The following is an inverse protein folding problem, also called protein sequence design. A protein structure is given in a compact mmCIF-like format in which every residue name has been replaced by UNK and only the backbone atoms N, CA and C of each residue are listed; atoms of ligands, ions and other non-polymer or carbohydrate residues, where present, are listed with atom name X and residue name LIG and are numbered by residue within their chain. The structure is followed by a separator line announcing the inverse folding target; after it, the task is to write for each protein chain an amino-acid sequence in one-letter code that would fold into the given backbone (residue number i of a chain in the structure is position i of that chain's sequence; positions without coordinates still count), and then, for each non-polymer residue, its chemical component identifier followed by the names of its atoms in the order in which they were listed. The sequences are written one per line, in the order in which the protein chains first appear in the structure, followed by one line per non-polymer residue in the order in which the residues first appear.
data_IF_884754964732
#
_entry.id   IF_884754964732
#
_cell.length_a   1.000
_cell.length_b   1.000
_cell.length_c   1.000
_cell.angle_alpha   90.00
_cell.angle_beta   90.00
_cell.angle_gamma   90.00
#
_symmetry.space_group_name_H-M   'P 1'
#
loop_
_entity.id
_entity.type
_entity.pdbx_description
1 polymer ?
#
# COMPACT_ATOMS: atom_id res chain seq x y z
N UNK A 1 23.30 25.83 -3.31
CA UNK A 1 22.65 24.94 -4.04
C UNK A 1 23.41 23.52 -3.88
N UNK A 2 23.33 22.67 -2.69
CA UNK A 2 23.89 21.33 -2.63
C UNK A 2 22.97 20.55 -3.52
N UNK A 3 23.74 19.85 -5.05
CA UNK A 3 22.57 19.13 -5.94
C UNK A 3 22.11 17.40 -5.18
N UNK A 4 20.98 17.46 -4.98
CA UNK A 4 20.35 16.06 -4.16
C UNK A 4 20.92 14.42 -5.30
N UNK A 5 22.10 14.37 -4.57
CA UNK A 5 21.98 13.17 -5.63
C UNK A 5 21.46 12.28 -5.68
N UNK A 6 21.09 11.94 -7.02
CA UNK A 6 19.94 11.31 -7.90
C UNK A 6 20.24 10.10 -7.16
N UNK A 7 20.02 9.07 -6.18
CA UNK A 7 20.39 7.78 -5.95
C UNK A 7 20.08 6.39 -7.06
N UNK A 8 20.83 6.20 -7.54
CA UNK A 8 20.97 5.43 -8.64
C UNK A 8 20.59 3.89 -8.36
N UNK A 9 20.31 3.02 -7.24
CA UNK A 9 19.94 1.86 -7.43
C UNK A 9 19.95 0.76 -8.18
N UNK A 10 20.43 0.94 -8.73
CA UNK A 10 21.36 -0.16 -10.22
C UNK A 10 22.11 -1.02 -9.52
N UNK A 11 22.39 -1.13 -8.45
CA UNK A 11 23.74 -1.99 -7.97
C UNK A 11 23.20 -2.96 -6.51
N UNK A 12 21.88 -2.94 -6.07
CA UNK A 12 21.56 -3.41 -5.10
C UNK A 12 21.82 -2.65 -3.76
N UNK A 13 22.76 -1.37 -3.55
CA UNK A 13 23.54 -0.90 -2.88
C UNK A 13 22.95 -0.96 -1.58
N UNK A 14 21.42 -0.58 -1.28
CA UNK A 14 20.61 -0.27 -0.79
C UNK A 14 19.33 -1.27 0.00
N UNK A 15 19.91 -2.28 -0.73
CA UNK A 15 18.56 -3.88 -0.11
C UNK A 15 18.09 -3.81 -1.72
N UNK A 16 17.41 -5.48 -1.85
CA UNK A 16 16.53 -5.23 -2.66
C UNK A 16 15.20 -4.96 -2.50
N UNK A 17 14.22 -4.57 -3.36
CA UNK A 17 13.25 -4.29 -3.12
C UNK A 17 12.34 -5.88 -2.46
N UNK A 18 11.56 -5.39 -1.05
CA UNK A 18 10.80 -6.92 -1.00
C UNK A 18 9.31 -6.11 -0.61
N UNK A 19 8.28 -6.95 -0.86
CA UNK A 19 6.93 -6.86 -0.83
C UNK A 19 6.75 -6.39 1.07
N UNK A 20 5.74 -5.80 0.33
CA UNK A 20 5.31 -4.76 1.48
C UNK A 20 3.86 -5.47 2.15
N UNK A 21 3.55 -5.39 3.41
CA UNK A 21 2.31 -5.26 3.51
C UNK A 21 1.60 -4.45 4.42
N UNK A 22 0.30 -3.98 4.41
CA UNK A 22 -0.06 -2.56 5.81
C UNK A 22 0.13 -3.77 7.19
N UNK A 23 0.36 -3.11 8.25
CA UNK A 23 0.49 -2.98 9.42
C UNK A 23 -0.10 -3.19 10.37
N UNK A 24 -0.43 -4.54 11.02
CA UNK A 24 -1.41 -5.40 11.61
C UNK A 24 -1.28 -5.64 12.85
N UNK A 25 -1.72 -5.70 13.74
CA UNK A 25 -1.37 -6.11 15.59
C UNK A 25 -1.08 -7.06 15.50
N UNK A 26 -1.30 -8.53 14.52
CA UNK A 26 -0.99 -9.60 14.72
C UNK A 26 -0.88 -10.32 12.99
N UNK A 27 0.27 -11.05 12.42
CA UNK A 27 0.18 -11.47 10.98
C UNK A 27 0.03 -12.54 11.63
N UNK A 28 -0.46 -13.51 11.31
CA UNK A 28 -1.12 -14.99 11.68
C UNK A 28 -0.07 -15.81 10.48
N UNK A 29 -0.21 -15.90 9.10
CA UNK A 29 0.62 -16.34 7.85
C UNK A 29 1.65 -15.40 6.99
N UNK A 30 2.56 -16.18 6.89
CA UNK A 30 3.46 -15.82 5.66
C UNK A 30 3.18 -15.25 4.56
N UNK A 31 3.51 -14.48 3.58
CA UNK A 31 3.03 -14.76 2.17
C UNK A 31 2.87 -15.96 0.90
N UNK A 32 3.46 -16.97 1.48
CA UNK A 32 3.08 -18.24 1.11
C UNK A 32 1.69 -19.01 1.87
N UNK A 33 1.72 -18.65 3.15
CA UNK A 33 0.78 -19.14 3.80
C UNK A 33 0.86 -19.71 5.37
N UNK A 34 2.38 -20.18 5.45
CA UNK A 34 2.51 -20.79 6.62
C UNK A 34 2.28 -19.99 8.20
N UNK A 35 2.23 -20.82 8.99
CA UNK A 35 1.57 -20.32 10.48
C UNK A 35 2.73 -19.46 11.03
N UNK A 36 3.11 -18.26 11.62
CA UNK A 36 4.06 -17.74 11.75
C UNK A 36 3.53 -17.78 13.55
N UNK A 37 2.49 -17.94 13.89
CA UNK A 37 2.01 -17.63 15.09
C UNK A 37 2.49 -19.54 16.04
N UNK A 38 2.35 -20.12 15.07
CA UNK A 38 2.98 -21.28 16.34
C UNK A 38 4.47 -21.24 16.38
N UNK A 39 4.71 -21.47 17.56
CA UNK A 39 6.23 -20.90 18.03
C UNK A 39 6.92 -22.34 17.30
N UNK A 40 6.95 -22.36 16.47
CA UNK A 40 8.08 -23.59 15.61
C UNK A 40 9.18 -23.35 14.82
N UNK A 41 9.18 -21.86 14.59
CA UNK A 41 10.55 -21.04 13.83
C UNK A 41 10.40 -19.67 14.98
N UNK A 42 12.00 -19.33 14.99
CA UNK A 42 11.79 -17.79 15.23
C UNK A 42 11.60 -17.05 14.37
N UNK A 43 10.92 -15.76 15.20
CA UNK A 43 10.55 -14.53 14.67
C UNK A 43 11.56 -13.43 14.70
N UNK A 44 12.24 -13.75 12.86
CA UNK A 44 12.86 -12.68 12.97
C UNK A 44 11.86 -11.22 11.94
N UNK A 45 12.01 -10.05 12.70
CA UNK A 45 12.11 -8.96 12.69
C UNK A 45 13.02 -7.94 11.20
N UNK A 46 13.48 -8.41 10.54
CA UNK A 46 14.82 -7.66 9.45
C UNK A 46 13.85 -6.06 9.24
N UNK A 47 15.05 -5.46 9.06
CA UNK A 47 14.64 -3.64 8.92
C UNK A 47 15.44 -3.91 7.61
N UNK A 48 14.17 -3.40 6.86
CA UNK A 48 14.49 -2.89 5.26
C UNK A 48 15.42 -1.53 5.22
N UNK A 49 16.56 -1.43 5.15
CA UNK A 49 16.87 -0.35 4.61
C UNK A 49 16.38 0.81 3.94
N UNK A 50 16.17 0.07 2.28
CA UNK A 50 15.73 0.56 1.15
C UNK A 50 14.04 1.04 1.79
N UNK A 51 13.65 0.86 2.17
CA UNK A 51 12.08 0.76 2.77
C UNK A 51 12.23 2.16 3.98
N UNK A 52 13.17 1.78 4.66
CA UNK A 52 12.96 2.45 6.27
C UNK A 52 12.44 1.52 7.17
N UNK A 53 11.58 0.40 7.13
CA UNK A 53 10.38 -0.03 7.78
C UNK A 53 11.43 -1.42 8.23
N UNK A 54 10.24 -1.95 9.57
CA UNK A 54 10.96 -3.36 10.13
C UNK A 54 9.75 -4.17 9.06
N UNK A 55 10.21 -5.00 9.35
CA UNK A 55 9.27 -6.73 8.69
C UNK A 55 9.14 -7.57 9.27
N UNK A 56 9.00 -8.84 8.84
CA UNK A 56 8.69 -9.96 9.55
C UNK A 56 9.73 -11.11 8.34
N UNK A 57 9.89 -12.11 8.82
CA UNK A 57 11.05 -13.15 7.81
C UNK A 57 9.71 -14.45 7.96
N UNK A 58 10.03 -15.37 7.30
CA UNK A 58 8.98 -16.75 7.49
C UNK A 58 10.66 -17.64 7.43
N UNK A 59 10.90 -18.47 8.17
CA UNK A 59 12.42 -19.14 7.96
C UNK A 59 12.47 -20.39 6.71
N UNK A 60 10.83 -20.85 7.20
CA UNK A 60 10.96 -22.04 6.50
C UNK A 60 10.86 -21.47 4.72
N UNK A 61 10.56 -20.12 4.19
CA UNK A 61 10.25 -19.76 3.03
C UNK A 61 11.26 -19.63 3.12
N UNK A 62 12.52 -19.08 3.58
CA UNK A 62 14.02 -18.54 3.63
C UNK A 62 14.76 -19.82 3.22
N UNK A 63 14.62 -20.73 3.92
CA UNK A 63 15.44 -21.97 4.15
C UNK A 63 15.03 -22.57 1.92
N UNK A 64 13.97 -22.68 1.92
CA UNK A 64 13.54 -23.00 0.42
C UNK A 64 14.27 -22.22 -0.61
N UNK A 65 14.07 -20.85 -0.41
CA UNK A 65 14.22 -20.11 -1.18
C UNK A 65 15.69 -19.98 -1.36
N UNK A 66 16.71 -20.36 -0.53
CA UNK A 66 18.33 -20.12 -0.16
C UNK A 66 18.23 -21.51 -1.43
N UNK A 67 17.54 -22.74 -1.56
CA UNK A 67 17.75 -23.84 -2.39
C UNK A 67 17.41 -23.53 -3.86
N UNK A 68 16.75 -22.71 -4.61
CA UNK A 68 16.32 -22.02 -5.57
C UNK A 68 16.13 -20.67 -5.91
N UNK A 69 17.66 -20.57 -6.17
CA UNK A 69 17.53 -18.92 -6.93
C UNK A 69 16.55 -18.36 -7.70
N UNK A 70 15.69 -19.21 -8.47
CA UNK A 70 14.23 -18.40 -8.85
C UNK A 70 13.08 -18.15 -8.35
N UNK A 71 13.20 -19.37 -7.13
CA UNK A 71 12.26 -18.79 -6.31
C UNK A 71 11.88 -17.62 -5.81
N UNK A 72 10.52 -17.25 -6.06
CA UNK A 72 10.14 -15.77 -5.62
C UNK A 72 10.31 -15.72 -4.64
N UNK A 73 10.97 -14.16 -4.30
CA UNK A 73 11.50 -13.58 -2.76
C UNK A 73 10.33 -12.66 -2.31
N UNK A 74 9.76 -13.93 -1.37
CA UNK A 74 8.86 -14.08 -0.36
C UNK A 74 8.99 -14.28 0.76
N UNK A 75 9.94 -14.68 1.74
CA UNK A 75 10.25 -15.34 2.53
C UNK A 75 10.59 -13.94 3.53
N UNK A 76 10.96 -12.75 3.21
CA UNK A 76 10.62 -11.24 3.66
C UNK A 76 9.54 -10.21 3.32
N UNK A 77 9.26 -9.25 4.36
CA UNK A 77 8.18 -8.40 3.64
C UNK A 77 8.34 -7.48 4.73
N UNK A 78 8.33 -6.24 4.44
CA UNK A 78 7.89 -5.20 5.07
C UNK A 78 6.76 -4.98 6.00
N UNK A 79 6.56 -4.18 6.76
CA UNK A 79 5.22 -3.59 7.30
C UNK A 79 5.38 -2.05 7.14
N UNK A 80 4.21 -1.43 6.07
CA UNK A 80 4.08 -0.29 6.52
C UNK A 80 2.64 0.48 7.19
N UNK A 81 2.74 1.04 8.37
CA UNK A 81 1.78 1.72 9.25
C UNK A 81 0.84 2.71 7.98
N UNK A 82 -0.10 2.13 7.78
CA UNK A 82 -1.12 2.64 6.67
C UNK A 82 -2.14 3.52 7.13
N UNK A 83 -1.99 3.89 8.75
CA UNK A 83 -2.60 5.17 9.29
C UNK A 83 -1.52 6.16 9.51
N UNK A 84 -0.19 6.61 9.45
CA UNK A 84 0.86 6.86 9.52
C UNK A 84 1.22 7.87 7.58
N UNK A 85 -0.08 8.38 7.48
CA UNK A 85 -0.14 9.42 6.53
C UNK A 85 0.23 11.04 7.04
N UNK A 86 1.24 11.37 5.77
CA UNK A 86 1.94 12.88 5.78
C UNK A 86 1.23 13.90 5.25
N UNK A 87 1.25 14.72 5.45
CA UNK A 87 0.83 16.02 4.34
C UNK A 87 2.25 16.24 3.16
N UNK A 88 2.00 16.67 1.95
CA UNK A 88 3.09 16.93 1.21
C UNK A 88 4.11 17.81 1.57
N UNK A 89 3.87 18.88 2.40
CA UNK A 89 5.07 19.28 2.65
C UNK A 89 5.39 18.55 4.00
N UNK A 90 5.38 18.17 4.84
CA UNK A 90 5.65 17.21 6.11
C UNK A 90 6.35 15.79 5.81
N UNK A 91 6.02 15.39 4.29
CA UNK A 91 6.66 14.10 4.24
C UNK A 91 8.07 13.68 4.02
N UNK A 92 8.35 12.74 4.56
CA UNK A 92 9.98 12.47 4.36
C UNK A 92 10.00 12.44 3.52
N UNK A 93 11.38 12.55 3.16
CA UNK A 93 12.30 12.67 1.83
C UNK A 93 13.05 11.15 1.71
N UNK A 94 12.62 10.28 2.76
CA UNK A 94 13.48 9.31 2.62
C UNK A 94 13.26 7.99 2.97
N UNK A 95 12.88 6.58 2.32
CA UNK A 95 11.92 5.41 2.71
C UNK A 95 10.62 5.40 1.72
N UNK A 96 9.81 4.22 2.60
CA UNK A 96 8.69 4.32 2.51
C UNK A 96 7.65 5.42 2.98
N UNK A 97 6.79 5.86 2.78
CA UNK A 97 5.97 6.42 3.06
C UNK A 97 4.44 7.06 2.55
N UNK A 98 3.74 7.09 2.89
CA UNK A 98 2.58 7.59 2.57
C UNK A 98 2.52 9.09 2.77
N UNK A 99 1.86 9.46 1.48
CA UNK A 99 1.55 11.27 1.14
C UNK A 99 -0.06 11.41 0.52
N UNK A 100 -0.86 12.77 2.03
CA UNK A 100 -2.16 12.21 2.00
C UNK A 100 -2.11 13.79 1.27
N UNK A 101 -3.04 13.69 0.03
CA UNK A 101 -3.74 14.64 -0.59
C UNK A 101 -4.78 15.52 -0.18
N UNK A 102 -4.56 16.87 0.62
CA UNK A 102 -6.51 16.72 0.24
C UNK A 102 -7.14 17.25 -0.99
N UNK A 103 -8.61 17.22 -0.72
CA UNK A 103 -9.64 17.24 -2.11
C UNK A 103 -9.49 18.20 -2.74
N UNK A 104 -9.16 18.82 -4.01
CA UNK A 104 -9.07 19.87 -4.71
C UNK A 104 -10.57 20.54 -4.27
N UNK A 105 -10.27 22.43 -4.08
CA UNK A 105 -11.55 22.82 -3.74
C UNK A 105 -12.86 22.54 -4.89
N UNK A 106 -13.90 22.39 -4.16
CA UNK A 106 -15.00 21.67 -5.20
C UNK A 106 -14.75 20.62 -6.12
N UNK A 107 -14.18 19.55 -4.68
CA UNK A 107 -13.89 18.28 -5.52
C UNK A 107 -14.19 17.07 -3.63
N UNK A 108 -14.61 16.07 -4.29
CA UNK A 108 -14.52 15.18 -2.90
C UNK A 108 -13.73 14.14 -2.69
N UNK A 109 -12.97 14.23 -4.27
CA UNK A 109 -11.59 12.96 -4.81
C UNK A 109 -10.30 13.25 -3.86
N UNK A 110 -10.12 12.73 -2.48
CA UNK A 110 -9.02 12.54 -2.24
C UNK A 110 -7.96 11.47 -2.35
N UNK A 111 -6.86 12.02 -2.45
CA UNK A 111 -5.82 11.31 -3.05
C UNK A 111 -4.65 11.12 -2.05
N UNK A 112 -4.49 9.64 -2.23
CA UNK A 112 -2.65 9.41 -0.87
C UNK A 112 -2.14 8.78 -2.39
N UNK A 113 -0.64 9.41 -2.12
CA UNK A 113 0.25 8.48 -3.01
C UNK A 113 0.98 7.82 -2.16
N UNK A 114 2.16 6.84 -2.46
CA UNK A 114 2.87 6.34 -2.47
C UNK A 114 4.61 6.99 -1.97
N UNK A 115 5.21 6.86 -1.25
CA UNK A 115 6.55 7.63 -2.27
C UNK A 115 7.92 6.95 -1.91
N UNK A 116 8.82 6.40 -2.43
CA UNK A 116 9.46 5.80 -1.85
C UNK A 116 11.20 6.98 -2.19
N UNK A 117 11.62 7.54 -1.33
CA UNK A 117 12.72 8.11 -1.80
C UNK A 117 12.18 9.34 -2.16
N UNK A 118 11.05 10.15 -1.85
CA UNK A 118 10.28 11.45 -2.31
C UNK A 118 10.09 11.06 -3.40
N UNK A 119 10.20 9.92 -4.40
CA UNK A 119 9.24 9.44 -5.77
C UNK A 119 8.32 8.80 -5.95
N UNK A 120 7.34 9.49 -6.61
CA UNK A 120 6.01 8.45 -6.43
C UNK A 120 6.42 7.08 -7.00
N UNK A 121 5.42 5.92 -6.48
CA UNK A 121 5.83 4.97 -7.10
C UNK A 121 4.31 4.31 -7.07
N UNK A 122 3.38 4.86 -6.63
CA UNK A 122 1.69 4.71 -6.73
C UNK A 122 1.35 5.72 -6.09
N UNK A 123 -0.25 5.60 -6.49
CA UNK A 123 -1.36 6.29 -6.06
C UNK A 123 -2.72 6.00 -5.82
N UNK A 124 -3.63 6.06 -5.15
CA UNK A 124 -4.92 5.97 -4.85
C UNK A 124 -5.57 7.31 -4.74
N UNK A 125 -6.76 6.94 -5.45
CA UNK A 125 -8.19 7.97 -5.13
C UNK A 125 -9.35 7.50 -4.38
N UNK A 126 -10.19 8.04 -3.76
CA UNK A 126 -11.57 7.71 -2.87
C UNK A 126 -11.95 9.21 -2.91
N UNK A 127 -13.43 8.69 -2.47
CA UNK A 127 -13.84 9.61 -2.96
C UNK A 127 -15.07 9.52 -1.44
N UNK A 128 -14.93 9.91 0.09
CA UNK A 128 -15.52 10.02 0.85
C UNK A 128 -16.95 10.78 0.79
N UNK A 129 -17.65 10.38 1.48
CA UNK A 129 -19.36 11.54 1.73
C UNK A 129 -19.44 11.09 3.39
N UNK A 130 -19.03 12.29 3.97
CA UNK A 130 -19.39 12.44 4.88
C UNK A 130 -20.94 12.11 5.77
N UNK A 131 -22.00 13.01 4.89
CA UNK A 131 -23.15 12.72 5.27
C UNK A 131 -23.72 10.88 5.13
N UNK A 132 -23.36 10.38 3.61
CA UNK A 132 -24.35 9.28 3.37
C UNK A 132 -23.23 8.10 4.37
N UNK A 133 -22.11 8.33 4.74
CA UNK A 133 -20.93 7.59 5.44
C UNK A 133 -20.87 6.24 4.36
N UNK A 134 -20.36 6.85 3.20
CA UNK A 134 -20.44 5.66 2.16
C UNK A 134 -18.94 6.08 1.45
N UNK A 135 -17.97 5.29 0.52
CA UNK A 135 -16.79 5.66 0.22
C UNK A 135 -16.59 5.12 -0.96
N UNK A 136 -15.94 5.71 -1.97
CA UNK A 136 -16.11 4.94 -3.39
C UNK A 136 -14.04 4.52 -3.24
N UNK A 137 -13.58 3.91 -4.41
CA UNK A 137 -12.27 3.68 -4.23
C UNK A 137 -12.52 3.57 -5.28
N UNK A 138 -11.64 5.44 -6.53
CA UNK A 138 -12.20 5.70 -7.48
C UNK A 138 -10.87 4.90 -8.22
N UNK A 139 -9.63 4.89 -7.87
CA UNK A 139 -8.53 4.38 -9.72
C UNK A 139 -7.39 4.12 -8.13
N UNK A 140 -7.02 3.25 -8.22
CA UNK A 140 -5.35 2.82 -7.86
C UNK A 140 -4.39 2.25 -9.28
N UNK A 141 -3.49 2.91 -8.86
CA UNK A 141 -2.34 2.45 -9.76
C UNK A 141 -0.70 2.29 -9.08
N UNK A 142 0.21 1.65 -9.65
CA UNK A 142 1.55 1.24 -9.20
C UNK A 142 2.73 0.91 -10.59
N UNK A 143 3.58 2.26 -10.21
CA UNK A 143 4.25 1.92 -11.29
C UNK A 143 4.97 0.38 -11.92
N UNK A 144 5.14 0.06 -13.11
CA UNK A 144 5.41 -0.97 -13.64
C UNK A 144 6.49 -2.03 -12.72
N UNK A 145 7.39 -1.37 -12.09
CA UNK A 145 8.65 -1.80 -11.60
C UNK A 145 8.24 -2.62 -9.73
N UNK A 146 7.63 -1.65 -9.35
CA UNK A 146 6.82 -1.97 -8.26
C UNK A 146 5.72 -2.73 -8.16
N UNK A 147 5.04 -3.29 -9.32
CA UNK A 147 4.07 -4.15 -8.88
C UNK A 147 4.30 -5.42 -8.34
N UNK A 148 2.82 -6.50 -7.86
CA UNK A 148 3.88 -7.82 -7.31
C UNK A 148 4.05 -7.36 -6.05
N UNK A 149 4.54 -6.38 -5.59
CA UNK A 149 5.23 -6.38 -3.98
C UNK A 149 4.52 -5.55 -3.28
N UNK A 150 2.60 -5.61 -3.75
CA UNK A 150 1.79 -5.50 -2.35
C UNK A 150 1.71 -3.90 -2.64
N UNK A 151 2.31 -3.18 -2.80
CA UNK A 151 2.21 -1.63 -2.90
C UNK A 151 0.76 -1.09 -3.26
N UNK A 152 -0.18 -1.79 -4.11
CA UNK A 152 -1.54 -1.80 -4.59
C UNK A 152 -2.31 -2.27 -3.37
N UNK A 153 -2.61 -3.18 -2.52
CA UNK A 153 -2.96 -3.63 -1.76
C UNK A 153 -2.86 -2.58 -0.53
N UNK A 154 -1.61 -2.24 -0.31
CA UNK A 154 -1.58 -1.07 0.75
C UNK A 154 -1.92 0.27 1.07
N UNK A 155 -1.79 0.72 -0.25
CA UNK A 155 -2.27 1.98 -0.76
C UNK A 155 -3.88 1.92 -0.57
N UNK A 156 -4.63 0.62 -0.83
CA UNK A 156 -5.84 0.76 -0.96
C UNK A 156 -6.24 0.73 1.31
N UNK A 157 -5.82 -0.14 2.09
CA UNK A 157 -5.60 -0.21 3.26
C UNK A 157 -5.54 1.46 3.54
N UNK A 158 -4.56 2.06 3.20
CA UNK A 158 -3.96 3.52 3.30
C UNK A 158 -5.83 4.34 3.18
N UNK A 159 -6.12 3.71 1.90
CA UNK A 159 -7.76 5.10 1.46
C UNK A 159 -8.71 4.50 2.92
N UNK A 160 -8.94 3.38 2.59
CA UNK A 160 -9.66 2.40 3.86
C UNK A 160 -9.43 2.83 5.32
N UNK A 161 -8.33 3.06 5.95
CA UNK A 161 -7.93 3.45 7.20
C UNK A 161 -7.99 4.86 7.33
N UNK A 162 -8.82 6.27 6.84
CA UNK A 162 -8.87 7.18 6.76
C UNK A 162 -10.35 7.17 7.05
N UNK A 163 -10.89 6.14 6.46
CA UNK A 163 -12.66 6.20 7.16
C UNK A 163 -13.00 4.80 7.49
N UNK A 164 -12.50 4.45 8.70
CA UNK A 164 -13.00 2.83 8.49
C UNK A 164 -14.44 2.17 8.96
N UNK A 165 -15.07 3.03 9.19
CA UNK A 165 -16.36 2.79 9.49
C UNK A 165 -17.20 3.29 8.60
N UNK A 166 -16.82 3.37 7.11
CA UNK A 166 -17.48 3.57 5.98
C UNK A 166 -17.90 2.26 5.18
N UNK A 167 -18.76 2.75 4.61
CA UNK A 167 -19.28 1.53 3.33
C UNK A 167 -17.99 1.67 2.33
N UNK A 168 -17.41 0.70 2.01
CA UNK A 168 -16.39 1.03 1.06
C UNK A 168 -17.23 0.43 -0.21
N UNK A 169 -17.24 1.43 -1.48
CA UNK A 169 -17.16 0.56 -2.65
C UNK A 169 -16.15 0.79 -3.78
N UNK A 170 -16.16 0.09 -4.65
CA UNK A 170 -15.08 -0.17 -5.76
C UNK A 170 -15.89 -0.53 -7.09
N UNK A 171 -15.59 0.55 -8.06
CA UNK A 171 -16.42 -0.49 -9.47
C UNK A 171 -15.57 -1.24 -10.08
N UNK A 172 -16.00 -1.66 -11.36
CA UNK A 172 -15.27 -2.78 -11.31
C UNK A 172 -14.38 -2.47 -12.71
N UNK A 173 -12.85 -2.47 -12.68
CA UNK A 173 -12.20 -2.29 -13.41
C UNK A 173 -11.88 -3.12 -14.63
N UNK A 174 -11.77 -2.15 -15.73
CA UNK A 174 -11.59 -2.54 -17.34
C UNK A 174 -10.10 -3.55 -17.34
N UNK A 175 -10.28 -4.71 -17.79
CA UNK A 175 -9.32 -5.31 -18.28
C UNK A 175 -8.77 -6.64 -17.39
N UNK A 176 -7.95 -7.36 -17.28
CA UNK A 176 -8.10 -9.25 -16.34
C UNK A 176 -7.12 -8.56 -15.51
N UNK A 177 -6.29 -8.19 -15.54
CA UNK A 177 -4.98 -7.93 -14.80
C UNK A 177 -5.80 -6.87 -13.60
N UNK A 178 -6.40 -5.84 -13.93
CA UNK A 178 -7.41 -5.20 -12.76
C UNK A 178 -8.41 -5.41 -12.23
N UNK A 179 -9.14 -6.45 -13.26
CA UNK A 179 -10.10 -7.43 -12.53
C UNK A 179 -9.55 -8.37 -11.34
N UNK A 180 -8.45 -9.38 -11.70
CA UNK A 180 -7.68 -9.77 -10.81
C UNK A 180 -7.50 -9.50 -9.75
N UNK A 181 -6.63 -7.88 -9.62
CA UNK A 181 -6.31 -6.92 -8.82
C UNK A 181 -7.65 -6.60 -7.56
N UNK A 182 -8.47 -6.30 -8.31
CA UNK A 182 -9.59 -6.09 -7.70
C UNK A 182 -10.51 -7.18 -6.65
N UNK A 183 -10.80 -8.67 -7.36
CA UNK A 183 -10.98 -10.21 -6.81
C UNK A 183 -9.89 -10.26 -5.76
N UNK A 184 -9.21 -9.59 -5.14
CA UNK A 184 -8.33 -9.81 -3.81
C UNK A 184 -8.22 -8.91 -3.16
N UNK A 185 -9.45 -7.61 -3.38
CA UNK A 185 -9.97 -6.91 -2.17
C UNK A 185 -11.08 -6.85 -1.80
N UNK A 186 -10.96 -7.17 -0.48
CA UNK A 186 -12.62 -7.19 0.41
C UNK A 186 -13.13 -5.78 0.37
N UNK A 187 -14.04 -5.79 -0.90
CA UNK A 187 -14.97 -4.42 -1.23
C UNK A 187 -16.06 -4.79 -2.14
N UNK A 188 -17.24 -4.31 -1.65
CA UNK A 188 -17.81 -4.44 -2.09
C UNK A 188 -18.18 -3.56 -3.46
N UNK A 189 -18.77 -4.23 -4.71
CA UNK A 189 -18.83 -3.39 -6.14
C UNK A 189 -19.41 -2.60 -5.83
N UNK A 190 -19.88 -0.73 -6.17
CA UNK A 190 -20.47 -0.07 -6.12
C UNK A 190 -21.43 -0.12 -6.71
N UNK A 191 -23.21 0.24 -5.94
CA UNK A 191 -23.91 0.17 -5.99
C UNK A 191 -24.58 1.20 -6.41
N UNK A 192 -25.44 1.91 -5.99
CA UNK A 192 -26.48 3.06 -6.47
C UNK A 192 -25.19 4.45 -5.86
N UNK A 193 -24.88 5.50 -6.56
CA UNK A 193 -24.02 6.18 -6.31
C UNK A 193 -24.48 7.31 -5.19
N UNK A 194 -23.90 7.92 -4.39
CA UNK A 194 -24.16 8.71 -3.09
C UNK A 194 -24.82 9.77 -4.10
N UNK A 195 -26.33 10.27 -3.46
CA UNK A 195 -26.71 11.03 -4.31
C UNK A 195 -26.32 12.78 -4.00
N UNK A 196 -24.89 12.78 -3.13
CA UNK A 196 -24.08 13.73 -2.43
C UNK A 196 -22.48 13.84 -3.76
N UNK A 197 -22.37 12.68 -3.98
CA UNK A 197 -21.54 12.37 -5.07
C UNK A 197 -21.34 13.46 -6.04
N UNK A 198 -22.17 14.56 -6.47
CA UNK A 198 -22.21 15.27 -7.13
C UNK A 198 -22.81 16.65 -6.75
N UNK A 199 -23.58 17.00 -5.41
CA UNK A 199 -23.82 18.00 -4.58
C UNK A 199 -22.76 18.97 -4.19
N UNK A 200 -21.85 19.92 -4.40
CA UNK A 200 -21.14 20.82 -3.30
C UNK A 200 -22.22 20.95 -2.82
N UNK A 201 -21.89 21.06 -1.42
CA UNK A 201 -22.49 22.02 0.02
C UNK A 201 -21.46 23.15 0.33
N UNK A 202 -21.81 24.34 0.05
CA UNK A 202 -21.74 26.12 0.53
C UNK A 202 -22.15 25.24 1.86
N UNK A 203 -20.81 25.08 3.18
CA UNK A 203 -21.94 25.69 4.65
C UNK A 203 -20.41 26.07 5.14
#
# INVERSE_FOLDING_TARGET
MIGEAVRSGARGEFGALVPIRPAVKKTEKCLRGHWLTLDLYDKLAPFSQRYRLHGWLCEVCRGQEVCDPEARRLAEWALLDVTAQHAPDAAPGGGLVLVAYPPATGTLVGRIALHLDGTEVGTVTASPCGRCRMATLDYVHVAAEYRRLGFGRTLVAAAVARAPSYRWTAPLPDGPVAQSFRARIAMRRAGLSCVHAGVLERG
#
